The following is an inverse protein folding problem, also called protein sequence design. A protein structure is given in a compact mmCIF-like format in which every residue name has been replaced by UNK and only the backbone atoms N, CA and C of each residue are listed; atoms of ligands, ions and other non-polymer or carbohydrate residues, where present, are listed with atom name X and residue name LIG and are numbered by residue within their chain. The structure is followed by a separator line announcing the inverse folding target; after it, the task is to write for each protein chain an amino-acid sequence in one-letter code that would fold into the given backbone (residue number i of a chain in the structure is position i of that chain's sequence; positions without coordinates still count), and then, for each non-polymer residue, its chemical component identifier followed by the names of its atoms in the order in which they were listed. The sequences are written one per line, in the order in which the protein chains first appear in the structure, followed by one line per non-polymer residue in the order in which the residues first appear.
data_IF_740739034102
#
_entry.id   IF_740739034102
#
_cell.length_a   1.000
_cell.length_b   1.000
_cell.length_c   1.000
_cell.angle_alpha   90.00
_cell.angle_beta   90.00
_cell.angle_gamma   90.00
#
_symmetry.space_group_name_H-M   'P 1'
#
loop_
_entity.id
_entity.type
_entity.pdbx_description
1 polymer ?
#
# COMPACT_ATOMS: atom_id res chain seq x y z
N UNK A 1 -17.63 -8.03 13.15
CA UNK A 1 -18.17 -7.02 13.49
C UNK A 1 -16.82 -6.10 14.46
N UNK A 2 -16.15 -7.10 14.50
CA UNK A 2 -15.10 -6.80 15.68
C UNK A 2 -13.52 -6.00 14.67
N UNK A 3 -13.46 -6.05 13.43
CA UNK A 3 -12.23 -5.77 13.06
C UNK A 3 -12.77 -3.97 12.56
N UNK A 4 -11.72 -3.31 12.03
CA UNK A 4 -12.28 -1.84 11.92
C UNK A 4 -12.09 -1.90 10.39
N UNK A 5 -12.56 -1.10 9.76
CA UNK A 5 -13.19 -0.56 8.78
C UNK A 5 -11.81 -0.41 7.73
N UNK A 6 -11.99 -1.63 6.61
CA UNK A 6 -10.91 -1.44 5.65
C UNK A 6 -11.08 -1.16 4.41
N UNK A 7 -10.61 -1.08 3.07
CA UNK A 7 -10.87 -0.86 2.20
C UNK A 7 -11.17 -2.65 1.26
N UNK A 8 -11.87 -2.37 0.18
CA UNK A 8 -12.27 -3.60 -0.03
C UNK A 8 -10.91 -4.31 -0.64
N UNK A 9 -11.00 -5.63 -0.36
CA UNK A 9 -9.58 -6.52 -0.76
C UNK A 9 -8.67 -6.54 0.14
N UNK A 10 -8.44 -5.84 1.28
CA UNK A 10 -7.89 -5.34 1.97
C UNK A 10 -7.00 -7.04 2.51
N UNK A 11 -8.06 -7.97 2.52
CA UNK A 11 -8.06 -9.33 3.67
C UNK A 11 -7.46 -9.85 2.59
N UNK A 12 -7.40 -9.86 1.43
CA UNK A 12 -6.64 -10.50 0.17
C UNK A 12 -4.97 -9.62 0.28
N UNK A 13 -4.83 -8.70 0.73
CA UNK A 13 -3.58 -8.11 0.99
C UNK A 13 -3.02 -8.36 2.00
N UNK A 14 -4.21 -9.25 2.82
CA UNK A 14 -3.86 -9.35 4.15
C UNK A 14 -3.22 -11.14 4.15
N UNK A 15 -3.37 -11.83 3.46
CA UNK A 15 -3.48 -12.94 3.01
C UNK A 15 -2.09 -13.61 2.45
N UNK A 16 -2.14 -12.35 1.39
CA UNK A 16 -0.78 -12.41 0.21
C UNK A 16 0.38 -11.99 1.44
N UNK A 17 0.35 -11.17 2.66
CA UNK A 17 1.50 -10.97 3.77
C UNK A 17 1.73 -12.10 4.28
N UNK A 18 0.80 -12.75 4.89
CA UNK A 18 0.72 -13.82 6.00
C UNK A 18 1.47 -15.31 4.88
N UNK A 19 1.46 -15.07 3.67
CA UNK A 19 2.43 -15.96 2.78
C UNK A 19 3.49 -15.58 2.61
N UNK A 20 4.22 -14.64 3.07
CA UNK A 20 5.35 -14.16 2.91
C UNK A 20 5.75 -13.83 4.45
N UNK A 21 5.97 -14.70 5.36
CA UNK A 21 6.40 -14.32 6.45
C UNK A 21 7.55 -13.78 6.83
N UNK A 22 8.89 -13.96 5.79
CA UNK A 22 9.98 -13.17 5.74
C UNK A 22 9.97 -11.72 5.47
N UNK A 23 9.07 -11.32 5.20
CA UNK A 23 8.38 -9.77 5.00
C UNK A 23 8.00 -9.74 6.18
N UNK A 24 8.62 -8.26 6.76
CA UNK A 24 7.59 -7.43 7.83
C UNK A 24 6.15 -6.58 6.93
N UNK A 25 5.96 -6.19 5.87
CA UNK A 25 5.07 -5.87 5.14
C UNK A 25 5.15 -6.58 3.64
N UNK A 26 4.01 -6.10 3.52
CA UNK A 26 4.01 -5.81 1.65
C UNK A 26 3.49 -5.03 0.86
N UNK A 27 4.00 -4.44 -0.02
CA UNK A 27 3.18 -3.65 -0.87
C UNK A 27 2.28 -3.89 -1.91
N UNK A 28 0.86 -3.54 -1.94
CA UNK A 28 0.38 -3.77 -3.35
C UNK A 28 -0.31 -2.84 -4.19
N UNK A 29 0.68 -2.64 -5.16
CA UNK A 29 0.05 -1.45 -5.80
C UNK A 29 -1.51 -1.44 -6.60
N UNK A 30 -1.98 -0.38 -6.40
CA UNK A 30 -3.24 0.25 -6.53
C UNK A 30 -3.27 0.37 -7.89
N UNK A 31 -4.29 -0.30 -8.84
CA UNK A 31 -4.50 -0.25 -10.00
C UNK A 31 -5.32 1.33 -10.35
N UNK A 32 -4.50 2.37 -11.46
CA UNK A 32 -5.05 3.42 -11.78
C UNK A 32 -6.26 3.41 -12.41
N UNK A 33 -6.78 2.38 -12.68
CA UNK A 33 -8.66 2.61 -13.29
C UNK A 33 -9.56 1.53 -12.18
N UNK A 34 -8.67 1.14 -10.43
CA UNK A 34 -9.96 0.82 -10.04
C UNK A 34 -10.67 2.38 -9.21
N UNK A 35 -11.80 1.69 -8.39
CA UNK A 35 -12.16 2.71 -7.68
C UNK A 35 -11.57 3.13 -6.30
N UNK A 36 -10.80 2.36 -5.82
CA UNK A 36 -10.06 2.40 -4.83
C UNK A 36 -8.92 3.77 -4.82
N UNK A 37 -8.26 3.41 -6.06
CA UNK A 37 -6.97 4.51 -6.87
C UNK A 37 -7.98 5.67 -6.95
N UNK A 38 -9.46 5.73 -7.51
CA UNK A 38 -9.83 7.37 -7.89
C UNK A 38 -10.29 7.85 -6.78
N UNK A 39 -11.18 7.22 -5.53
CA UNK A 39 -11.69 7.85 -4.37
C UNK A 39 -10.25 8.23 -3.15
N UNK A 40 -9.23 7.38 -3.30
CA UNK A 40 -7.88 7.95 -2.34
C UNK A 40 -7.28 9.13 -3.46
N UNK A 41 -6.70 9.20 -4.60
CA UNK A 41 -6.77 10.25 -5.45
C UNK A 41 -7.42 11.25 -5.41
N UNK A 42 -8.30 11.37 -5.30
CA UNK A 42 -9.56 12.69 -4.66
C UNK A 42 -9.31 12.82 -3.68
N UNK A 43 -8.76 12.47 -2.76
CA UNK A 43 -8.42 13.22 -1.16
C UNK A 43 -7.06 13.82 -0.97
N UNK A 44 -6.26 13.59 -2.65
CA UNK A 44 -4.87 14.31 -2.77
C UNK A 44 -5.53 15.58 -3.01
N UNK A 45 -6.13 15.48 -4.02
CA UNK A 45 -6.56 16.52 -5.30
C UNK A 45 -7.13 17.68 -4.23
N UNK A 46 -8.25 17.09 -3.70
CA UNK A 46 -8.84 18.01 -2.74
C UNK A 46 -7.90 18.61 -1.47
N UNK A 47 -6.61 18.33 -1.52
CA UNK A 47 -5.77 18.99 -0.26
C UNK A 47 -4.50 19.61 -1.09
N UNK A 48 -5.03 20.08 -2.70
CA UNK A 48 -4.42 20.59 -3.63
C UNK A 48 -3.10 20.37 -4.00
N UNK A 49 -3.22 18.88 -4.16
CA UNK A 49 -2.05 17.87 -4.48
C UNK A 49 -2.20 17.33 -6.10
N UNK A 50 -1.92 17.85 -7.39
CA UNK A 50 -2.08 17.49 -8.82
C UNK A 50 -1.40 16.53 -9.40
N UNK A 51 -0.27 15.98 -8.35
CA UNK A 51 1.10 15.36 -9.25
C UNK A 51 0.29 14.21 -9.83
N UNK A 52 1.24 13.50 -10.68
CA UNK A 52 1.27 11.97 -11.25
C UNK A 52 1.60 11.12 -9.85
N UNK A 53 0.30 10.16 -9.61
CA UNK A 53 1.26 9.70 -8.24
C UNK A 53 1.22 8.01 -8.66
N UNK A 54 1.45 7.43 -7.86
CA UNK A 54 1.79 5.61 -7.62
C UNK A 54 1.32 5.31 -6.04
N UNK A 55 0.00 4.77 -5.83
CA UNK A 55 -1.17 4.48 -4.75
C UNK A 55 -0.48 2.87 -4.75
N UNK A 56 0.18 2.56 -3.11
CA UNK A 56 0.84 1.29 -2.85
C UNK A 56 -0.18 1.15 -1.79
N UNK A 57 -1.32 -0.49 -1.41
CA UNK A 57 -1.75 -0.55 -0.47
C UNK A 57 -0.87 -1.46 0.59
N UNK A 58 -0.65 -0.79 1.82
CA UNK A 58 0.50 -1.50 2.62
C UNK A 58 -0.56 -2.71 3.39
N UNK A 59 0.41 -4.00 3.44
CA UNK A 59 -0.58 -5.03 4.15
C UNK A 59 0.53 -5.51 5.17
N UNK A 60 0.91 -4.97 6.64
CA UNK A 60 1.53 -5.23 7.65
C UNK A 60 0.39 -6.04 8.52
N UNK A 61 0.71 -7.27 8.77
CA UNK A 61 0.45 -8.53 10.02
C UNK A 61 0.08 -7.84 11.19
N UNK A 62 1.19 -7.46 11.76
CA UNK A 62 2.12 -7.24 13.11
C UNK A 62 1.35 -5.96 13.68
N UNK A 63 1.50 -4.51 12.52
CA UNK A 63 1.31 -3.44 13.03
C UNK A 63 -0.66 -3.11 13.00
N UNK A 64 -1.16 -3.81 11.87
CA UNK A 64 -2.66 -4.13 11.73
C UNK A 64 -3.16 -4.82 13.26
N UNK A 65 -2.77 -5.72 13.43
CA UNK A 65 -2.86 -6.53 14.88
C UNK A 65 -3.22 -5.83 15.88
N UNK A 66 -2.06 -5.44 16.16
CA UNK A 66 -1.75 -4.44 17.59
C UNK A 66 -3.10 -3.59 17.24
N UNK A 67 -3.47 -2.27 16.09
CA UNK A 67 -4.31 -1.59 15.67
C UNK A 67 -5.83 -1.63 16.20
N UNK A 68 -5.96 -3.60 15.86
CA UNK A 68 -7.24 -4.41 16.17
C UNK A 68 -7.64 -4.11 17.37
N UNK A 69 -6.53 -4.61 18.27
CA UNK A 69 -5.98 -5.33 19.87
C UNK A 69 -6.41 -3.86 20.45
N UNK A 70 -6.16 -2.95 19.91
CA UNK A 70 -5.97 -1.12 20.21
C UNK A 70 -7.29 -0.92 20.38
N UNK A 71 -8.69 -1.15 19.74
CA UNK A 71 -9.92 -0.68 19.14
C UNK A 71 -10.33 -1.80 20.20
N UNK A 72 -10.15 -3.12 20.18
CA UNK A 72 -10.83 -3.86 21.44
C UNK A 72 -10.44 -3.30 22.42
N UNK A 73 -9.31 -2.74 23.23
CA UNK A 73 -9.24 -2.19 24.36
C UNK A 73 -9.95 -0.60 24.54
N UNK A 74 -10.08 -0.05 23.41
CA UNK A 74 -10.79 1.24 23.60
C UNK A 74 -12.35 1.34 24.12
N UNK A 75 -13.02 0.10 23.22
CA UNK A 75 -14.40 -0.48 23.17
C UNK A 75 -14.67 -0.84 24.72
N UNK A 76 -13.46 -1.89 24.66
CA UNK A 76 -13.83 -2.24 26.54
C UNK A 76 -13.67 -1.40 27.59
N UNK A 77 -13.46 0.02 27.15
CA UNK A 77 -12.87 1.00 28.30
C UNK A 77 -14.31 1.82 28.30
N UNK A 78 -15.16 1.94 26.89
CA UNK A 78 -15.65 3.46 26.08
C UNK A 78 -17.11 2.69 26.00
N UNK A 79 -17.18 1.56 25.36
CA UNK A 79 -18.34 0.92 24.89
C UNK A 79 -19.57 1.03 26.20
N UNK A 80 -20.89 1.36 25.82
CA UNK A 80 -21.84 0.86 26.59
C UNK A 80 -22.78 -0.33 26.16
N UNK A 81 -22.96 -0.51 24.87
CA UNK A 81 -23.17 -2.02 24.45
C UNK A 81 -22.99 -3.21 24.67
N UNK A 82 -24.02 -3.61 25.17
CA UNK A 82 -23.56 -5.09 25.72
C UNK A 82 -23.02 -5.84 24.74
N UNK A 83 -23.80 -6.21 23.93
CA UNK A 83 -23.64 -6.75 22.45
C UNK A 83 -21.74 -6.81 22.20
N UNK A 84 -21.26 -5.69 21.67
CA UNK A 84 -20.16 -5.21 21.58
C UNK A 84 -18.90 -5.65 22.79
N UNK A 85 -19.28 -4.92 23.87
CA UNK A 85 -18.84 -5.66 25.41
C UNK A 85 -18.48 -7.11 25.12
N UNK A 86 -19.35 -8.10 25.08
CA UNK A 86 -19.48 -9.42 25.15
C UNK A 86 -18.50 -10.16 23.84
N UNK A 87 -18.85 -8.96 22.51
CA UNK A 87 -17.99 -9.41 21.39
C UNK A 87 -16.23 -9.33 21.80
N UNK A 88 -16.32 -8.43 22.48
CA UNK A 88 -14.68 -7.99 23.07
C UNK A 88 -14.05 -8.96 24.32
N UNK A 89 -15.33 -10.23 24.73
CA UNK A 89 -14.59 -11.24 25.43
C UNK A 89 -14.51 -10.36 26.84
N UNK A 90 -15.48 -9.49 27.34
CA UNK A 90 -15.98 -9.09 28.80
C UNK A 90 -17.42 -10.22 29.28
N UNK A 91 -17.01 -10.77 30.26
CA UNK A 91 -18.01 -11.79 30.96
C UNK A 91 -19.43 -10.63 31.46
N UNK A 92 -20.72 -11.36 31.15
CA UNK A 92 -21.56 -11.02 32.12
C UNK A 92 -21.32 -10.18 33.27
N UNK A 93 -20.71 -10.44 34.08
CA UNK A 93 -20.40 -9.91 35.49
C UNK A 93 -19.64 -8.37 35.17
N UNK A 94 -18.09 -8.54 34.25
CA UNK A 94 -17.51 -7.37 34.48
C UNK A 94 -18.44 -6.58 33.87
N UNK A 95 -19.87 -6.40 32.59
CA UNK A 95 -20.17 -5.94 31.86
C UNK A 95 -21.54 -5.28 32.64
N UNK A 96 -22.14 -6.27 33.65
CA UNK A 96 -23.25 -5.44 34.46
C UNK A 96 -22.67 -4.35 35.55
N UNK A 97 -21.40 -4.57 36.08
CA UNK A 97 -20.54 -3.91 37.00
C UNK A 97 -20.07 -2.24 36.53
N UNK A 98 -20.04 -2.14 34.71
CA UNK A 98 -19.37 -1.38 34.16
C UNK A 98 -20.78 -0.57 33.81
N UNK A 99 -21.75 -0.93 33.40
CA UNK A 99 -22.94 -0.59 32.97
C UNK A 99 -23.97 -0.08 34.20
N UNK A 100 -23.41 -0.45 35.35
CA UNK A 100 -24.30 0.34 36.78
C UNK A 100 -24.28 1.46 36.84
N UNK A 101 -23.18 2.28 36.40
CA UNK A 101 -22.43 3.68 36.36
C UNK A 101 -22.65 4.50 36.00
N UNK A 102 -23.58 4.52 34.89
CA UNK A 102 -23.26 5.13 33.34
C UNK A 102 -24.20 6.30 33.11
N UNK A 103 -24.02 7.25 33.47
CA UNK A 103 -24.60 9.08 32.80
C UNK A 103 -25.08 8.96 31.82
N UNK A 104 -26.94 8.75 31.83
CA UNK A 104 -27.54 8.71 30.49
C UNK A 104 -27.33 9.62 29.43
N UNK A 105 -26.40 10.71 29.40
CA UNK A 105 -26.40 12.14 28.61
C UNK A 105 -25.25 12.13 27.95
N UNK A 106 -24.34 11.15 28.06
CA UNK A 106 -23.12 11.23 27.16
C UNK A 106 -23.08 10.12 25.79
N UNK A 107 -23.01 10.57 25.10
CA UNK A 107 -23.29 9.87 23.43
C UNK A 107 -22.33 8.54 23.24
N UNK A 108 -22.93 7.28 23.14
CA UNK A 108 -22.06 6.41 22.88
C UNK A 108 -20.70 6.20 21.96
N UNK A 109 -20.08 5.38 22.47
CA UNK A 109 -18.25 5.51 22.11
C UNK A 109 -18.37 5.09 20.64
N UNK A 110 -17.60 6.21 19.76
CA UNK A 110 -17.61 5.70 17.95
C UNK A 110 -16.05 5.65 18.25
N UNK A 111 -15.39 4.84 17.19
CA UNK A 111 -13.91 4.66 16.92
C UNK A 111 -13.60 6.36 16.24
N UNK A 112 -14.39 6.67 15.72
CA UNK A 112 -14.28 7.98 14.90
C UNK A 112 -12.85 8.17 13.84
N UNK A 113 -12.72 6.37 13.69
CA UNK A 113 -11.76 6.27 12.65
C UNK A 113 -11.71 6.83 11.01
N UNK A 114 -10.74 7.86 10.97
CA UNK A 114 -10.13 8.41 9.70
C UNK A 114 -9.22 8.19 9.26
N UNK A 115 -9.14 8.50 8.05
CA UNK A 115 -7.86 8.51 7.09
C UNK A 115 -6.96 9.90 6.84
N UNK A 116 -5.94 9.67 7.34
CA UNK A 116 -5.45 11.19 7.58
C UNK A 116 -3.65 10.61 7.03
N UNK A 117 -3.29 11.87 6.24
CA UNK A 117 -1.88 12.57 5.90
C UNK A 117 -0.99 12.03 7.19
N UNK A 118 0.19 12.23 6.91
CA UNK A 118 1.74 11.97 7.47
C UNK A 118 3.13 11.63 6.45
N UNK A 119 3.80 12.44 6.57
CA UNK A 119 5.30 12.37 5.84
C UNK A 119 5.99 12.32 6.87
N UNK A 120 7.34 12.00 6.73
CA UNK A 120 8.32 11.60 7.46
C UNK A 120 9.86 12.12 6.62
N UNK A 121 10.46 13.13 7.37
CA UNK A 121 11.63 13.86 7.39
C UNK A 121 12.58 11.71 7.76
N UNK A 122 12.80 10.88 7.88
CA UNK A 122 13.21 9.68 8.22
C UNK A 122 12.95 8.32 7.01
N UNK A 123 13.12 7.21 7.15
CA UNK A 123 12.98 6.28 6.10
C UNK A 123 11.99 6.09 6.30
N UNK A 124 10.65 6.21 5.02
CA UNK A 124 9.69 5.73 5.30
C UNK A 124 9.63 3.78 5.22
N UNK A 125 10.45 3.04 4.57
CA UNK A 125 10.68 1.67 5.02
C UNK A 125 10.64 1.41 6.48
N UNK A 126 11.26 2.00 7.24
CA UNK A 126 11.15 2.13 8.84
C UNK A 126 9.91 2.46 9.07
N UNK A 127 8.84 2.78 9.09
CA UNK A 127 8.05 3.51 9.43
C UNK A 127 7.04 2.33 8.57
N UNK A 128 7.42 1.79 7.90
CA UNK A 128 6.11 0.85 7.30
C UNK A 128 6.38 -0.17 7.58
N UNK A 129 7.52 -0.64 8.36
CA UNK A 129 8.02 -1.96 8.83
C UNK A 129 7.76 -1.69 10.14
N UNK A 130 7.87 -0.79 10.91
CA UNK A 130 8.00 -1.04 12.39
C UNK A 130 6.37 -0.08 13.35
N UNK A 131 6.08 0.76 12.65
CA UNK A 131 4.92 2.03 12.79
C UNK A 131 5.82 3.05 13.11
N UNK A 132 5.23 4.00 13.67
CA UNK A 132 5.39 5.41 14.33
C UNK A 132 5.50 5.32 15.46
N UNK A 133 6.56 5.61 16.15
CA UNK A 133 7.23 5.96 17.52
C UNK A 133 7.69 7.08 17.92
N UNK A 134 6.33 7.59 19.09
CA UNK A 134 5.94 8.78 19.40
C UNK A 134 7.38 9.65 20.21
N UNK A 135 8.23 8.49 20.92
CA UNK A 135 9.59 8.39 21.35
C UNK A 135 10.53 8.89 19.90
N UNK A 136 10.15 8.51 19.16
CA UNK A 136 11.31 9.58 17.89
C UNK A 136 10.55 10.48 17.14
N UNK A 137 9.51 11.02 17.39
CA UNK A 137 8.99 12.16 17.71
C UNK A 137 9.53 13.35 17.70
N UNK A 138 9.80 14.84 17.65
CA UNK A 138 9.96 16.33 17.40
C UNK A 138 8.50 16.38 18.88
N UNK A 139 8.98 17.18 19.78
CA UNK A 139 8.04 17.75 20.57
C UNK A 139 7.33 18.48 19.32
N UNK A 140 5.62 18.99 19.25
CA UNK A 140 4.83 19.83 18.30
C UNK A 140 4.36 20.32 19.86
N UNK A 141 3.54 21.40 19.00
CA UNK A 141 2.66 22.24 19.48
C UNK A 141 1.21 22.27 20.37
N UNK A 142 1.56 20.75 20.70
CA UNK A 142 -0.06 19.63 20.96
C UNK A 142 0.44 18.52 22.04
N UNK A 143 1.45 18.89 22.22
CA UNK A 143 2.74 17.12 23.05
C UNK A 143 3.63 17.28 22.18
N UNK A 144 3.55 15.95 23.17
CA UNK A 144 4.98 14.92 22.02
C UNK A 144 4.20 13.45 22.14
N UNK A 145 3.32 14.07 20.61
CA UNK A 145 2.09 12.65 19.97
C UNK A 145 2.83 12.67 18.58
N UNK A 146 2.07 11.89 17.87
CA UNK A 146 1.94 11.39 16.51
C UNK A 146 1.17 12.40 15.78
N UNK A 147 1.45 13.50 15.02
CA UNK A 147 1.33 14.31 13.82
C UNK A 147 0.43 14.03 12.94
N UNK A 148 -0.82 13.99 12.27
CA UNK A 148 -1.71 13.45 11.75
C UNK A 148 -2.25 14.93 11.22
N UNK A 149 -2.03 15.08 9.78
CA UNK A 149 -3.31 15.95 9.13
C UNK A 149 -4.13 15.57 7.86
N UNK A 150 -5.71 16.04 7.80
CA UNK A 150 -6.71 16.07 6.84
C UNK A 150 -6.28 16.59 5.78
N UNK A 151 -5.05 17.98 5.92
CA UNK A 151 -4.44 17.86 4.45
C UNK A 151 -3.54 17.74 4.17
N UNK A 152 -3.42 17.05 2.79
CA UNK A 152 -2.15 16.23 2.46
C UNK A 152 -0.71 17.39 2.10
N UNK A 153 -1.16 18.55 1.74
CA UNK A 153 0.05 20.03 1.48
C UNK A 153 0.56 20.23 2.91
N UNK A 154 -0.30 20.23 3.84
CA UNK A 154 0.42 20.30 5.01
C UNK A 154 1.56 19.18 5.38
N UNK A 155 0.67 18.13 5.55
CA UNK A 155 2.06 16.97 5.69
C UNK A 155 3.08 17.16 4.81
N UNK A 156 3.08 17.31 3.23
CA UNK A 156 4.20 17.46 2.28
C UNK A 156 5.40 18.48 2.69
N UNK A 157 4.83 19.56 3.58
CA UNK A 157 5.97 20.43 4.37
C UNK A 157 7.01 19.78 4.72
N UNK A 158 6.69 18.58 5.54
CA UNK A 158 7.41 17.66 6.22
C UNK A 158 8.06 16.11 5.28
N UNK A 159 7.62 16.18 4.05
CA UNK A 159 8.19 14.99 3.27
C UNK A 159 9.67 15.37 2.69
N UNK A 160 10.69 14.36 2.60
CA UNK A 160 11.47 14.04 2.02
C UNK A 160 12.11 12.90 0.71
N UNK A 161 11.10 12.32 0.91
CA UNK A 161 11.51 10.71 0.01
C UNK A 161 9.98 10.92 -1.00
N UNK A 162 9.55 12.24 -1.28
CA UNK A 162 8.46 12.13 -2.83
C UNK A 162 7.14 10.97 -1.91
N UNK A 163 6.64 11.01 -0.90
CA UNK A 163 5.97 9.80 -0.67
C UNK A 163 5.16 10.75 0.45
N UNK A 164 3.85 10.28 0.66
CA UNK A 164 2.89 10.79 1.35
C UNK A 164 2.43 9.23 1.95
N UNK A 165 2.35 9.25 3.28
CA UNK A 165 1.99 7.99 4.14
C UNK A 165 0.17 8.17 4.51
N UNK A 166 -1.10 7.66 3.89
CA UNK A 166 -2.07 7.40 4.62
C UNK A 166 -2.18 6.71 5.57
N UNK A 167 -2.54 7.04 6.69
CA UNK A 167 -2.67 6.29 8.04
C UNK A 167 -4.20 6.18 8.17
N UNK A 168 -4.78 4.87 8.56
CA UNK A 168 -5.78 4.82 9.38
C UNK A 168 -5.99 4.88 11.05
N UNK A 169 -6.43 5.69 11.44
CA UNK A 169 -6.56 6.41 13.12
C UNK A 169 -7.67 5.86 13.42
N UNK A 170 -7.77 5.78 15.15
CA UNK A 170 -8.46 5.89 15.88
C UNK A 170 -8.40 7.16 16.79
N UNK A 171 -9.50 8.08 16.30
CA UNK A 171 -9.44 8.98 17.10
C UNK A 171 -10.39 8.87 18.47
N UNK A 172 -11.08 7.95 18.23
CA UNK A 172 -12.19 8.24 19.28
C UNK A 172 -12.24 8.88 20.07
N UNK A 173 -13.11 9.31 21.00
CA UNK A 173 -13.11 10.47 21.98
C UNK A 173 -11.96 11.70 21.58
N UNK A 174 -12.44 12.60 20.63
CA UNK A 174 -11.08 13.37 20.37
C UNK A 174 -11.53 15.06 20.84
N UNK A 175 -10.41 15.47 21.71
CA UNK A 175 -10.39 16.53 22.04
C UNK A 175 -10.47 17.81 21.79
N UNK A 176 -11.63 18.24 20.87
CA UNK A 176 -11.25 19.24 19.96
C UNK A 176 -10.82 21.13 21.09
N UNK A 177 -9.40 21.09 20.48
CA UNK A 177 -8.77 22.42 21.43
C UNK A 177 -9.22 23.74 20.37
N UNK A 178 -8.96 24.97 20.71
CA UNK A 178 -9.37 26.20 19.78
C UNK A 178 -7.71 26.05 19.34
N UNK A 179 -7.36 26.34 17.93
CA UNK A 179 -6.21 26.74 17.65
C UNK A 179 -5.16 27.22 18.10
N UNK A 180 -5.93 28.57 18.65
CA UNK A 180 -4.51 29.27 19.82
C UNK A 180 -3.85 28.62 20.98
N UNK A 181 -5.01 27.21 21.11
CA UNK A 181 -4.39 26.93 22.52
C UNK A 181 -3.35 25.84 22.22
N UNK A 182 -2.26 25.43 23.21
CA UNK A 182 -1.25 24.74 22.96
C UNK A 182 -1.26 23.93 24.44
N UNK A 183 -0.68 22.96 24.27
CA UNK A 183 -0.46 21.85 24.94
C UNK A 183 0.55 21.04 24.91
N UNK A 184 1.75 21.93 24.79
CA UNK A 184 2.97 21.49 24.61
C UNK A 184 3.64 20.54 25.64
N UNK A 185 3.18 20.62 26.66
CA UNK A 185 3.81 20.01 28.14
C UNK A 185 3.22 18.64 27.98
N UNK A 186 2.08 18.29 27.07
CA UNK A 186 1.59 17.04 27.74
C UNK A 186 2.54 15.16 26.81
N UNK A 187 2.62 15.43 27.50
CA UNK A 187 3.40 13.63 27.27
C UNK A 187 2.29 12.29 26.54
N UNK A 188 0.73 12.63 27.26
CA UNK A 188 -0.36 11.51 27.23
C UNK A 188 -1.58 12.48 26.86
N UNK A 189 -2.34 11.46 26.26
CA UNK A 189 -3.99 12.16 26.49
C UNK A 189 -4.30 12.53 27.53
N UNK A 190 -4.99 14.29 27.32
CA UNK A 190 -5.84 14.73 28.18
C UNK A 190 -6.78 13.74 29.47
N UNK A 191 -6.97 14.61 30.40
CA UNK A 191 -7.45 13.64 30.70
C UNK A 191 -9.22 14.46 31.02
N UNK A 192 -10.25 13.26 31.11
CA UNK A 192 -11.33 13.66 31.00
C UNK A 192 -11.85 14.28 32.51
N UNK A 193 -13.15 15.23 32.46
CA UNK A 193 -13.52 15.64 33.55
C UNK A 193 -14.87 14.74 33.87
N UNK A 194 -15.52 14.62 35.23
CA UNK A 194 -16.32 13.88 36.01
C UNK A 194 -17.53 14.05 34.65
N UNK A 195 -18.07 15.13 33.79
CA UNK A 195 -19.34 15.01 33.25
C UNK A 195 -18.82 14.55 31.74
N UNK A 196 -17.48 14.43 31.40
CA UNK A 196 -17.21 13.63 29.93
C UNK A 196 -16.69 12.20 30.54
N UNK A 197 -17.08 11.83 31.56
CA UNK A 197 -16.41 10.34 31.18
C UNK A 197 -17.65 9.55 31.62
N UNK A 198 -17.96 8.52 30.45
CA UNK A 198 -18.77 7.63 30.48
C UNK A 198 -18.95 6.64 31.50
N UNK A 199 -17.35 6.19 32.22
CA UNK A 199 -17.69 4.97 33.80
C UNK A 199 -16.16 5.70 34.51
N UNK A 200 -16.13 5.25 35.41
CA UNK A 200 -14.73 5.44 36.50
C UNK A 200 -13.91 4.95 35.59
N UNK A 201 -13.66 4.40 34.58
CA UNK A 201 -12.81 3.90 33.41
C UNK A 201 -12.17 4.95 32.51
N UNK A 202 -13.49 5.34 31.86
CA UNK A 202 -13.32 6.47 31.01
C UNK A 202 -12.30 7.66 31.26
N UNK A 203 -11.30 7.72 31.82
CA UNK A 203 -10.57 8.49 32.61
C UNK A 203 -9.86 9.57 31.27
N UNK A 204 -9.58 9.35 30.21
CA UNK A 204 -8.29 9.76 29.17
C UNK A 204 -9.70 10.34 28.05
N UNK A 205 -9.44 11.50 26.80
CA UNK A 205 -9.67 11.29 25.52
C UNK A 205 -8.78 10.48 25.01
N UNK A 206 -8.69 10.42 23.60
CA UNK A 206 -8.11 9.14 22.69
C UNK A 206 -7.12 9.86 21.53
N UNK A 207 -7.58 11.57 21.56
CA UNK A 207 -6.46 12.13 20.57
C UNK A 207 -7.19 13.66 20.86
N UNK A 208 -6.13 14.65 20.35
CA UNK A 208 -6.47 15.48 20.26
C UNK A 208 -6.68 16.59 18.57
N UNK A 209 -7.47 17.11 18.46
CA UNK A 209 -7.54 17.78 17.39
C UNK A 209 -7.31 19.41 17.46
N UNK A 210 -6.78 19.84 16.20
CA UNK A 210 -6.91 21.81 15.88
C UNK A 210 -7.50 21.73 14.50
N UNK A 211 -7.92 22.58 13.86
CA UNK A 211 -8.17 22.67 11.96
C UNK A 211 -7.16 22.04 11.68
N UNK A 212 -7.11 20.93 10.70
CA UNK A 212 -6.43 20.23 10.05
C UNK A 212 -5.15 19.64 10.74
N UNK A 213 -4.77 19.68 12.22
CA UNK A 213 -4.32 18.80 12.62
C UNK A 213 -4.82 17.75 13.99
N UNK A 214 -4.43 16.32 13.98
CA UNK A 214 -4.71 15.27 15.02
C UNK A 214 -3.51 14.80 15.40
N UNK A 215 -3.73 14.40 16.73
CA UNK A 215 -2.53 13.89 17.67
C UNK A 215 -3.14 12.90 18.09
N UNK A 216 -2.22 11.44 18.02
CA UNK A 216 -2.78 10.84 19.12
C UNK A 216 -1.35 10.46 19.99
N UNK A 217 -1.08 9.53 21.57
CA UNK A 217 -0.11 9.07 21.89
C UNK A 217 0.02 7.87 22.26
N UNK A 218 -0.54 7.16 21.27
CA UNK A 218 -0.08 5.63 21.50
C UNK A 218 -0.05 5.20 19.86
N UNK A 219 0.98 4.35 19.37
CA UNK A 219 1.01 4.06 18.26
C UNK A 219 0.72 2.99 17.63
N UNK A 220 0.02 2.32 18.53
CA UNK A 220 -1.39 1.74 18.18
C UNK A 220 -3.07 1.78 17.76
N UNK A 221 -2.87 2.99 18.04
CA UNK A 221 -4.30 3.77 17.42
C UNK A 221 -4.12 3.79 16.09
N UNK A 222 -2.69 3.97 15.41
CA UNK A 222 -3.01 3.71 13.86
C UNK A 222 -1.93 2.92 12.97
N UNK A 223 -2.17 2.53 11.83
CA UNK A 223 -1.26 1.69 10.97
C UNK A 223 -1.15 2.37 9.33
N UNK A 224 0.29 2.40 8.96
CA UNK A 224 0.00 2.83 7.59
C UNK A 224 -0.80 1.67 6.40
N UNK A 225 -1.74 2.46 5.86
CA UNK A 225 -2.42 1.63 4.80
C UNK A 225 -2.32 1.82 3.24
N UNK A 226 -1.65 3.26 2.83
CA UNK A 226 -1.37 3.50 1.58
C UNK A 226 -0.48 4.15 1.82
N UNK A 227 1.29 3.94 0.99
CA UNK A 227 1.70 5.09 0.68
C UNK A 227 1.68 5.18 -0.81
N UNK A 228 2.15 6.67 -0.86
CA UNK A 228 1.59 7.34 -2.16
C UNK A 228 2.81 7.91 -2.58
N UNK A 229 3.39 7.53 -3.66
CA UNK A 229 4.86 8.04 -4.36
C UNK A 229 4.49 9.31 -5.21
N UNK A 230 5.09 10.03 -5.04
CA UNK A 230 4.60 11.35 -6.16
C UNK A 230 5.62 11.83 -7.33
N UNK A 231 5.69 12.02 -8.54
CA UNK A 231 6.52 12.69 -8.86
C UNK A 231 7.30 14.41 -8.49
N UNK A 232 8.36 14.59 -8.41
CA UNK A 232 8.64 16.15 -7.76
C UNK A 232 7.85 16.92 -8.18
N UNK A 233 7.73 18.04 -7.06
CA UNK A 233 7.55 19.46 -6.89
C UNK A 233 7.69 20.44 -8.05
N UNK A 234 6.44 20.33 -8.99
CA UNK A 234 6.19 21.68 -9.45
C UNK A 234 6.61 22.32 -8.56
N UNK A 235 7.52 24.13 -8.12
CA UNK A 235 7.34 24.76 -7.49
C UNK A 235 5.78 25.26 -7.09
N UNK A 236 5.37 25.18 -5.75
CA UNK A 236 4.41 25.48 -5.19
C UNK A 236 4.42 27.14 -5.55
N UNK A 237 4.38 27.96 -6.61
CA UNK A 237 4.10 29.30 -6.71
C UNK A 237 3.52 29.73 -4.90
N UNK A 238 4.04 30.91 -4.18
CA UNK A 238 3.80 31.04 -2.84
C UNK A 238 2.80 31.67 -2.89
N UNK A 239 1.86 31.63 -3.82
CA UNK A 239 0.27 32.17 -3.58
C UNK A 239 -0.43 31.16 -2.50
N UNK A 240 -0.41 30.46 -1.93
CA UNK A 240 -1.49 31.13 -0.86
C UNK A 240 -1.80 32.29 -0.61
N UNK A 241 -2.47 32.82 -1.18
CA UNK A 241 -3.53 33.97 -1.08
C UNK A 241 -4.59 33.09 -0.22
N UNK A 242 -4.40 34.26 1.21
CA UNK A 242 -5.65 34.36 2.26
C UNK A 242 -6.07 33.23 2.06
N UNK A 243 -6.53 32.16 3.01
CA UNK A 243 -7.12 31.14 3.29
C UNK A 243 -8.02 31.49 3.32
N UNK A 244 -9.49 31.75 3.05
CA UNK A 244 -10.65 32.13 3.51
C UNK A 244 -10.85 31.81 5.05
N UNK A 245 -11.01 32.64 5.58
CA UNK A 245 -10.85 32.39 7.22
C UNK A 245 -12.62 32.04 7.63
N UNK A 246 -12.58 30.85 7.10
CA UNK A 246 -13.94 30.48 7.53
C UNK A 246 -14.07 30.49 9.39
N UNK A 247 -15.49 31.63 9.23
CA UNK A 247 -15.67 32.21 10.66
C UNK A 247 -16.49 31.21 11.76
N UNK A 248 -15.88 30.13 12.32
CA UNK A 248 -16.78 29.23 13.41
C UNK A 248 -17.04 30.18 14.19
N UNK A 249 -18.00 30.84 14.17
CA UNK A 249 -18.71 31.93 15.01
C UNK A 249 -19.62 30.87 16.05
N UNK A 250 -19.55 30.34 16.66
CA UNK A 250 -19.78 30.71 17.87
C UNK A 250 -19.87 29.54 19.56
N UNK A 251 -19.70 30.01 20.41
CA UNK A 251 -19.58 29.35 21.62
C UNK A 251 -20.92 29.23 21.90
N UNK A 252 -21.24 27.79 21.33
CA UNK A 252 -21.98 27.40 22.45
C UNK A 252 -22.31 25.81 22.13
N UNK A 253 -22.08 25.30 23.44
CA UNK A 253 -22.62 23.89 23.89
C UNK A 253 -22.80 22.84 22.85
N UNK A 254 -21.81 21.93 22.53
CA UNK A 254 -21.77 21.00 21.33
C UNK A 254 -22.13 19.87 21.97
N UNK A 255 -23.15 19.24 22.73
CA UNK A 255 -23.72 18.39 22.98
C UNK A 255 -23.82 17.51 21.44
N UNK A 256 -23.13 16.73 20.73
CA UNK A 256 -23.78 15.89 19.87
C UNK A 256 -24.77 16.44 18.79
N UNK A 257 -24.15 16.63 17.92
CA UNK A 257 -24.35 16.13 16.16
C UNK A 257 -22.93 15.64 15.78
N UNK A 258 -22.98 14.44 15.61
CA UNK A 258 -21.87 13.39 14.63
C UNK A 258 -21.33 14.83 13.76
N UNK A 259 -20.70 15.00 13.69
CA UNK A 259 -19.48 16.27 12.73
C UNK A 259 -18.91 14.99 12.27
N UNK A 260 -19.12 15.08 10.97
CA UNK A 260 -19.30 13.75 10.02
C UNK A 260 -17.81 14.13 9.39
N UNK A 261 -16.51 13.52 9.96
CA UNK A 261 -14.92 13.87 9.41
C UNK A 261 -15.01 13.56 8.37
N UNK A 262 -14.38 14.54 7.79
CA UNK A 262 -13.74 14.95 6.31
C UNK A 262 -13.51 13.65 5.81
N UNK A 263 -12.11 12.51 6.38
CA UNK A 263 -12.00 11.75 5.99
C UNK A 263 -12.19 10.04 6.40
N UNK A 264 -13.95 10.49 7.41
CA UNK A 264 -14.04 9.16 8.39
C UNK A 264 -14.01 7.68 7.25
N UNK A 265 -12.97 7.06 7.54
CA UNK A 265 -12.58 5.64 6.63
C UNK A 265 -14.05 5.07 6.50
N UNK A 266 -14.89 4.81 7.25
CA UNK A 266 -16.28 3.88 7.04
C UNK A 266 -16.79 4.63 5.74
N UNK A 267 -17.03 5.81 5.64
CA UNK A 267 -17.51 6.49 4.75
C UNK A 267 -17.09 6.59 3.03
N UNK A 268 -15.75 6.80 3.22
CA UNK A 268 -14.46 6.22 2.38
C UNK A 268 -14.28 4.57 1.51
N UNK A 269 -14.71 3.59 2.48
CA UNK A 269 -15.06 2.90 1.98
C UNK A 269 -15.57 2.62 1.33
N UNK A 270 -16.68 3.14 1.95
CA UNK A 270 -18.46 2.56 1.61
C UNK A 270 -18.18 2.93 0.04
N UNK A 271 -17.39 4.61 -0.15
CA UNK A 271 -17.38 5.12 -1.49
C UNK A 271 -16.62 4.03 -2.48
N UNK A 272 -15.95 3.84 -2.24
CA UNK A 272 -15.08 2.65 -3.06
C UNK A 272 -15.86 1.56 -3.24
N UNK A 273 -16.64 0.87 -2.56
CA UNK A 273 -17.14 -0.07 -2.59
C UNK A 273 -18.65 -0.27 -3.42
N UNK A 274 -19.28 1.24 -3.19
CA UNK A 274 -20.69 1.79 -4.37
C UNK A 274 -20.15 2.23 -5.59
N UNK A 275 -18.85 2.73 -6.22
CA UNK A 275 -17.92 3.22 -7.20
C UNK A 275 -17.37 1.50 -7.84
N UNK A 276 -17.46 0.65 -7.12
CA UNK A 276 -16.87 -0.80 -8.01
C UNK A 276 -18.77 -0.85 -8.34
N UNK A 277 -19.53 -0.72 -7.52
CA UNK A 277 -21.03 -1.47 -8.01
C UNK A 277 -21.55 -0.09 -8.94
N UNK A 278 -20.74 1.35 -9.49
CA UNK A 278 -22.07 1.99 -10.26
C UNK A 278 -20.73 2.12 -11.47
N UNK A 279 -19.68 1.70 -11.75
CA UNK A 279 -18.59 1.19 -12.44
C UNK A 279 -19.60 -0.34 -13.16
N UNK A 280 -20.06 -0.89 -12.26
CA UNK A 280 -20.86 -2.25 -12.47
C UNK A 280 -22.34 -1.57 -12.73
N UNK A 281 -22.83 -0.42 -13.30
CA UNK A 281 -24.02 -0.44 -13.94
C UNK A 281 -23.71 -2.18 -14.93
N UNK A 282 -24.96 -2.44 -14.64
CA UNK A 282 -25.00 -4.29 -15.21
C UNK A 282 -25.30 -3.74 -16.62
N UNK A 283 -24.91 -3.71 -17.54
CA UNK A 283 -25.30 -5.33 -18.51
C UNK A 283 -25.41 -6.47 -18.10
N UNK A 284 -26.21 -6.85 -18.14
CA UNK A 284 -26.22 -8.64 -17.73
C UNK A 284 -25.64 -9.39 -18.50
N UNK A 285 -24.27 -9.16 -18.56
CA UNK A 285 -23.50 -10.30 -19.41
C UNK A 285 -23.89 -11.18 -19.14
N UNK A 286 -24.74 -11.98 -19.97
CA UNK A 286 -25.19 -13.71 -19.66
C UNK A 286 -23.57 -14.88 -20.69
N UNK A 287 -22.47 -14.24 -21.23
CA UNK A 287 -21.69 -14.81 -21.79
C UNK A 287 -20.28 -14.52 -21.54
N UNK A 288 -19.53 -15.22 -21.81
CA UNK A 288 -18.26 -15.86 -21.73
C UNK A 288 -17.67 -14.85 -23.29
N UNK A 289 -16.60 -14.04 -23.34
CA UNK A 289 -15.94 -13.65 -24.53
C UNK A 289 -14.75 -14.69 -25.21
N UNK A 290 -14.32 -15.69 -24.68
CA UNK A 290 -13.63 -16.97 -25.46
C UNK A 290 -14.59 -17.76 -25.36
N UNK A 291 -15.78 -18.10 -24.92
CA UNK A 291 -16.37 -19.29 -25.70
C UNK A 291 -18.20 -19.19 -26.00
N UNK A 292 -18.77 -17.84 -25.58
CA UNK A 292 -19.52 -17.19 -26.61
C UNK A 292 -20.88 -17.94 -25.87
N UNK A 293 -21.42 -18.79 -25.21
CA UNK A 293 -21.91 -19.80 -24.78
C UNK A 293 -21.26 -20.57 -23.23
N UNK A 294 -22.09 -20.03 -22.02
CA UNK A 294 -21.40 -20.94 -21.02
C UNK A 294 -22.47 -20.81 -19.93
N UNK A 295 -22.55 -22.41 -19.43
CA UNK A 295 -23.74 -22.96 -18.79
C UNK A 295 -23.41 -22.48 -17.30
N UNK A 296 -22.83 -21.75 -16.74
CA UNK A 296 -21.81 -21.32 -15.24
C UNK A 296 -21.95 -19.95 -15.26
N UNK A 297 -23.09 -19.79 -14.54
CA UNK A 297 -23.45 -18.08 -14.29
C UNK A 297 -22.34 -17.53 -13.74
N UNK A 298 -22.97 -16.10 -13.50
CA UNK A 298 -21.48 -15.03 -13.20
C UNK A 298 -20.72 -15.03 -11.52
N UNK A 299 -20.96 -15.84 -10.61
CA UNK A 299 -20.57 -16.19 -9.30
C UNK A 299 -19.00 -15.80 -9.76
N UNK A 300 -18.21 -16.50 -10.23
CA UNK A 300 -16.80 -16.48 -10.17
C UNK A 300 -16.20 -15.93 -12.29
N UNK A 301 -16.47 -14.81 -12.47
CA UNK A 301 -15.63 -14.28 -13.28
C UNK A 301 -14.55 -13.50 -13.35
N UNK A 302 -13.27 -14.87 -13.78
CA UNK A 302 -11.88 -14.38 -13.76
C UNK A 302 -11.01 -13.19 -14.55
N UNK A 303 -10.80 -12.33 -13.63
CA UNK A 303 -9.74 -11.00 -14.56
C UNK A 303 -8.80 -10.88 -14.11
N UNK A 304 -7.99 -10.89 -15.19
CA UNK A 304 -6.85 -10.97 -15.61
C UNK A 304 -6.28 -9.49 -15.45
N UNK A 305 -4.82 -9.44 -15.17
CA UNK A 305 -4.11 -8.13 -14.62
C UNK A 305 -3.67 -7.03 -16.29
N UNK A 306 -3.89 -7.76 -17.35
CA UNK A 306 -3.62 -7.15 -18.26
C UNK A 306 -5.11 -5.64 -18.76
N UNK A 307 -5.31 -5.30 -19.74
CA UNK A 307 -5.96 -4.04 -20.35
C UNK A 307 -7.03 -5.44 -21.21
N UNK A 308 -6.70 -6.45 -21.70
CA UNK A 308 -7.89 -7.55 -21.70
C UNK A 308 -8.49 -7.98 -20.62
N UNK A 309 -8.93 -7.19 -19.80
CA UNK A 309 -9.64 -7.46 -18.44
C UNK A 309 -10.92 -7.84 -18.54
N UNK A 310 -11.67 -8.64 -19.80
CA UNK A 310 -12.98 -9.43 -19.76
C UNK A 310 -13.03 -10.50 -19.17
N UNK A 311 -13.70 -10.91 -18.38
CA UNK A 311 -14.36 -11.80 -17.97
C UNK A 311 -14.70 -13.71 -18.27
N UNK A 312 -12.86 -14.23 -18.25
CA UNK A 312 -13.46 -15.53 -18.59
C UNK A 312 -13.88 -16.40 -17.72
N UNK A 313 -14.66 -17.23 -18.00
CA UNK A 313 -15.24 -18.65 -16.98
C UNK A 313 -14.09 -19.48 -16.52
N UNK A 314 -13.92 -20.09 -15.51
CA UNK A 314 -13.56 -21.10 -15.02
C UNK A 314 -12.36 -21.85 -15.63
N UNK A 315 -13.94 -22.50 -16.69
CA UNK A 315 -13.45 -23.43 -17.94
C UNK A 315 -12.21 -22.81 -18.98
N UNK A 316 -12.79 -21.93 -19.36
CA UNK A 316 -11.73 -21.11 -20.26
C UNK A 316 -10.60 -20.15 -19.18
N UNK A 317 -10.67 -20.41 -18.29
CA UNK A 317 -9.56 -19.30 -17.60
C UNK A 317 -8.50 -21.16 -17.59
N UNK A 318 -8.68 -22.39 -16.84
CA UNK A 318 -8.66 -23.30 -16.85
C UNK A 318 -7.50 -23.70 -18.06
N UNK A 319 -8.34 -23.52 -19.20
CA UNK A 319 -7.76 -23.56 -20.35
C UNK A 319 -6.57 -23.31 -20.49
N UNK A 320 -5.98 -21.99 -20.27
CA UNK A 320 -5.29 -20.64 -20.53
C UNK A 320 -4.45 -20.62 -19.13
N UNK A 321 -4.83 -21.58 -18.12
CA UNK A 321 -3.74 -21.36 -16.67
C UNK A 321 -2.74 -22.81 -17.12
N UNK A 322 -1.27 -22.06 -17.31
CA UNK A 322 -0.47 -22.41 -17.12
C UNK A 322 0.09 -22.84 -15.89
N UNK A 323 0.90 -24.30 -15.86
CA UNK A 323 1.49 -24.88 -14.34
C UNK A 323 3.19 -25.07 -15.01
N UNK A 324 4.02 -24.78 -13.45
CA UNK A 324 5.38 -25.03 -13.69
C UNK A 324 5.44 -26.11 -12.30
N UNK A 325 7.11 -26.40 -12.19
CA UNK A 325 7.50 -27.05 -11.01
C UNK A 325 8.88 -26.16 -11.35
N UNK A 326 9.53 -25.98 -10.22
CA UNK A 326 10.69 -25.77 -9.64
C UNK A 326 11.54 -26.58 -9.59
N UNK A 327 12.70 -26.70 -9.65
CA UNK A 327 13.76 -28.06 -9.64
C UNK A 327 13.73 -28.59 -8.03
N UNK A 328 13.38 -27.52 -6.87
CA UNK A 328 13.07 -27.69 -5.53
C UNK A 328 11.52 -28.73 -5.37
N UNK A 329 10.91 -28.62 -6.94
CA UNK A 329 9.96 -29.67 -6.60
C UNK A 329 8.53 -29.01 -6.10
N UNK A 330 8.72 -27.00 -6.08
CA UNK A 330 7.34 -26.46 -6.07
C UNK A 330 6.68 -26.59 -6.67
N UNK A 331 5.66 -26.54 -7.23
CA UNK A 331 4.31 -26.68 -8.11
C UNK A 331 3.72 -25.29 -8.05
N UNK A 332 3.78 -24.60 -9.50
CA UNK A 332 2.92 -23.01 -9.33
C UNK A 332 2.37 -22.85 -10.83
N UNK A 333 1.27 -22.34 -10.57
CA UNK A 333 0.20 -21.85 -11.37
C UNK A 333 0.01 -20.35 -11.96
N UNK A 334 0.19 -20.03 -13.57
CA UNK A 334 0.03 -18.58 -13.96
C UNK A 334 -1.04 -18.40 -14.56
N UNK A 335 -1.59 -17.67 -15.23
CA UNK A 335 -2.00 -17.35 -16.64
C UNK A 335 -1.66 -16.64 -17.77
N UNK A 336 -1.55 -16.85 -18.93
CA UNK A 336 -1.18 -16.50 -20.32
C UNK A 336 -2.51 -15.89 -20.74
N UNK A 337 -2.61 -14.61 -20.61
CA UNK A 337 -3.58 -13.58 -21.65
C UNK A 337 -3.72 -14.02 -23.25
N UNK A 338 -4.12 -15.27 -23.74
CA UNK A 338 -4.29 -15.49 -25.00
C UNK A 338 -4.13 -14.28 -26.21
N UNK A 339 -4.82 -12.98 -26.03
CA UNK A 339 -5.17 -11.51 -26.63
C UNK A 339 -3.78 -10.71 -26.73
N UNK A 340 -2.79 -10.66 -25.46
CA UNK A 340 -1.98 -10.24 -25.20
C UNK A 340 -0.70 -10.62 -24.50
N UNK A 341 -0.08 -12.05 -24.36
CA UNK A 341 0.63 -12.26 -23.74
C UNK A 341 0.81 -12.18 -22.19
N UNK A 342 0.14 -10.97 -21.55
CA UNK A 342 0.56 -10.87 -20.30
C UNK A 342 -0.09 -12.14 -19.25
N UNK A 343 1.09 -12.09 -18.35
CA UNK A 343 0.81 -12.84 -17.10
C UNK A 343 0.09 -12.24 -16.39
N UNK A 344 -0.55 -13.37 -15.50
CA UNK A 344 -1.53 -13.24 -14.15
C UNK A 344 -1.19 -14.56 -13.34
N UNK A 345 -0.08 -13.79 -12.61
CA UNK A 345 0.88 -14.71 -11.32
C UNK A 345 1.84 -14.55 -11.42
N UNK A 346 2.88 -15.37 -11.13
CA UNK A 346 4.22 -14.91 -11.25
C UNK A 346 5.09 -16.85 -11.77
N UNK A 347 5.71 -16.09 -13.19
CA UNK A 347 6.07 -17.25 -13.72
C UNK A 347 7.48 -17.28 -12.84
N UNK A 348 7.75 -18.84 -12.44
CA UNK A 348 9.02 -18.91 -11.77
C UNK A 348 9.77 -19.80 -12.76
N UNK A 349 11.13 -19.64 -13.22
CA UNK A 349 11.64 -20.66 -13.95
C UNK A 349 12.44 -21.43 -13.43
N UNK A 350 12.59 -22.58 -13.93
CA UNK A 350 13.28 -23.51 -13.91
C UNK A 350 14.46 -23.86 -13.24
N UNK A 351 15.24 -22.38 -13.19
CA UNK A 351 16.69 -22.42 -12.87
C UNK A 351 17.01 -23.10 -11.35
N UNK A 352 18.05 -22.50 -10.80
CA UNK A 352 18.28 -23.07 -9.19
C UNK A 352 18.27 -21.62 -8.73
N UNK A 353 17.85 -21.60 -7.59
CA UNK A 353 17.49 -20.52 -6.71
C UNK A 353 18.66 -19.80 -5.44
N UNK A 354 19.89 -20.54 -6.04
CA UNK A 354 20.97 -20.29 -5.04
C UNK A 354 22.21 -19.23 -5.60
N UNK A 355 22.05 -18.72 -6.21
CA UNK A 355 22.58 -17.70 -6.75
C UNK A 355 22.94 -15.90 -6.17
N UNK A 356 23.89 -15.63 -6.69
CA UNK A 356 23.86 -13.97 -6.91
C UNK A 356 24.33 -13.06 -7.99
N UNK A 357 23.42 -12.10 -8.47
CA UNK A 357 23.35 -11.31 -9.36
C UNK A 357 24.12 -9.57 -8.44
N UNK A 358 25.09 -9.41 -9.29
CA UNK A 358 26.11 -8.19 -8.33
C UNK A 358 25.64 -7.41 -10.00
N UNK A 359 25.78 -5.84 -9.88
CA UNK A 359 26.26 -5.30 -10.66
C UNK A 359 26.89 -3.66 -10.06
N UNK A 360 27.94 -3.45 -11.12
CA UNK A 360 28.96 -2.59 -11.41
C UNK A 360 29.34 -1.60 -12.20
N UNK A 361 29.33 -0.48 -12.61
CA UNK A 361 29.70 0.33 -13.65
C UNK A 361 31.25 0.61 -13.51
N UNK A 362 31.41 0.20 -15.19
CA UNK A 362 32.89 0.45 -15.43
C UNK A 362 32.95 1.56 -16.32
N UNK A 363 33.43 2.72 -15.35
CA UNK A 363 33.16 4.40 -16.24
C UNK A 363 33.70 4.25 -17.61
N UNK A 364 35.00 3.60 -17.42
CA UNK A 364 36.19 3.83 -18.54
C UNK A 364 35.78 2.85 -19.68
N UNK A 365 35.19 1.91 -19.71
CA UNK A 365 34.32 1.48 -20.90
C UNK A 365 33.16 1.60 -21.30
N UNK A 366 32.87 2.25 -22.36
CA UNK A 366 31.88 2.35 -23.09
C UNK A 366 31.67 1.43 -24.33
N UNK A 367 30.52 0.94 -24.43
CA UNK A 367 29.95 -0.30 -26.04
C UNK A 367 29.94 0.71 -26.75
N UNK A 368 30.02 0.36 -27.81
CA UNK A 368 29.72 0.69 -28.95
C UNK A 368 28.49 1.03 -29.37
N UNK A 369 27.65 2.26 -29.98
CA UNK A 369 26.63 2.30 -29.96
C UNK A 369 25.36 3.12 -29.05
N UNK A 370 26.09 3.35 -28.14
CA UNK A 370 25.54 4.18 -26.78
C UNK A 370 26.21 4.77 -26.37
N UNK A 371 27.43 5.02 -26.44
CA UNK A 371 28.05 6.06 -26.28
C UNK A 371 28.25 6.75 -24.58
N UNK A 372 28.24 5.74 -23.47
CA UNK A 372 28.09 6.03 -22.36
C UNK A 372 28.63 4.66 -21.71
N UNK A 373 29.22 5.16 -20.20
CA UNK A 373 29.65 3.90 -19.18
C UNK A 373 29.16 2.92 -19.53
N UNK A 374 29.76 1.54 -19.02
CA UNK A 374 28.97 0.07 -19.07
C UNK A 374 29.02 -0.13 -17.95
N UNK A 375 27.54 -0.88 -17.37
CA UNK A 375 27.23 -1.86 -16.54
C UNK A 375 28.09 -2.96 -16.66
N UNK A 376 28.50 -4.21 -15.65
CA UNK A 376 28.88 -5.35 -16.05
C UNK A 376 28.06 -5.67 -14.92
N UNK A 377 26.93 -6.98 -15.27
CA UNK A 377 26.29 -7.44 -14.55
C UNK A 377 27.06 -8.69 -14.09
N UNK A 378 27.18 -9.17 -13.00
CA UNK A 378 28.19 -10.85 -12.64
C UNK A 378 26.94 -11.40 -12.35
N UNK A 379 26.64 -12.48 -12.74
CA UNK A 379 25.76 -14.27 -12.39
C UNK A 379 26.71 -15.00 -11.64
N UNK A 380 26.27 -15.44 -10.60
CA UNK A 380 26.97 -16.46 -10.20
C UNK A 380 25.85 -17.62 -9.40
N UNK A 381 25.20 -18.49 -9.88
CA UNK A 381 25.01 -19.83 -9.39
C UNK A 381 25.22 -20.91 -9.22
N UNK A 382 25.18 -21.90 -8.09
CA UNK A 382 26.24 -23.26 -7.82
C UNK A 382 27.63 -23.25 -8.74
N UNK A 383 28.44 -22.16 -8.46
CA UNK A 383 29.76 -22.20 -8.97
C UNK A 383 29.70 -21.83 -10.45
N UNK A 384 28.65 -21.53 -11.19
CA UNK A 384 28.93 -21.13 -12.45
C UNK A 384 28.81 -19.45 -12.39
N UNK A 385 29.63 -18.90 -13.46
CA UNK A 385 29.91 -17.55 -13.47
C UNK A 385 29.72 -17.29 -14.84
N UNK A 386 28.95 -15.59 -14.90
CA UNK A 386 28.57 -15.21 -16.06
C UNK A 386 28.74 -14.07 -15.95
N UNK A 387 29.29 -13.20 -16.92
CA UNK A 387 29.22 -12.07 -16.74
C UNK A 387 27.95 -11.58 -18.34
N UNK A 388 27.85 -10.17 -18.23
CA UNK A 388 26.97 -9.51 -19.39
C UNK A 388 27.13 -7.97 -19.11
N UNK A 389 26.96 -7.30 -19.97
CA UNK A 389 27.05 -5.98 -20.21
C UNK A 389 25.65 -4.94 -20.61
N UNK A 390 25.56 -3.99 -19.98
CA UNK A 390 24.46 -2.72 -20.57
C UNK A 390 24.86 -1.73 -21.13
N UNK A 391 25.00 -0.62 -21.37
CA UNK A 391 25.27 0.91 -21.28
C UNK A 391 24.23 1.26 -20.36
N UNK A 392 25.36 2.17 -19.69
CA UNK A 392 24.53 2.99 -18.29
C UNK A 392 24.34 4.49 -18.87
N UNK A 393 22.92 4.00 -19.89
CA UNK A 393 22.01 5.27 -19.81
C UNK A 393 20.76 4.87 -18.91
N UNK A 394 19.71 5.64 -19.39
CA UNK A 394 18.32 5.45 -18.88
C UNK A 394 17.75 4.49 -19.19
N UNK A 395 17.94 3.81 -19.84
CA UNK A 395 17.51 2.60 -20.62
C UNK A 395 17.98 1.64 -20.23
N UNK A 396 19.49 1.45 -20.33
CA UNK A 396 20.34 0.13 -19.91
C UNK A 396 19.81 0.10 -18.26
N UNK A 397 19.77 1.33 -17.30
CA UNK A 397 19.45 0.92 -16.13
C UNK A 397 17.57 0.72 -16.27
N UNK A 398 16.61 0.80 -16.77
CA UNK A 398 15.48 0.51 -16.74
C UNK A 398 16.03 -1.20 -16.93
N UNK A 399 16.31 -1.53 -17.97
CA UNK A 399 16.74 -3.07 -18.42
C UNK A 399 17.07 -3.62 -16.92
N UNK A 400 18.49 -2.91 -16.19
CA UNK A 400 18.93 -3.62 -15.40
C UNK A 400 17.79 -3.99 -14.19
N UNK A 401 16.80 -3.00 -13.74
CA UNK A 401 15.98 -3.34 -12.70
C UNK A 401 14.66 -4.63 -12.99
N UNK A 402 14.72 -4.40 -14.59
CA UNK A 402 14.17 -5.98 -15.02
C UNK A 402 14.51 -7.13 -15.10
N UNK A 403 16.02 -6.99 -15.37
CA UNK A 403 16.81 -8.10 -14.94
C UNK A 403 17.39 -8.58 -13.45
N UNK A 404 16.79 -7.82 -12.62
CA UNK A 404 16.93 -7.89 -11.07
C UNK A 404 15.50 -8.84 -10.74
N UNK A 405 14.56 -8.31 -11.14
CA UNK A 405 13.55 -8.84 -11.16
C UNK A 405 13.19 -10.28 -11.64
N UNK A 406 13.52 -10.46 -13.03
CA UNK A 406 13.98 -11.65 -14.03
C UNK A 406 14.59 -12.93 -12.88
N UNK A 407 15.86 -12.30 -12.56
CA UNK A 407 16.73 -12.81 -11.46
C UNK A 407 16.02 -13.64 -10.38
N UNK A 408 14.99 -12.64 -9.48
CA UNK A 408 14.27 -13.12 -8.54
C UNK A 408 13.25 -14.43 -8.52
N UNK A 409 12.98 -14.03 -10.11
CA UNK A 409 11.90 -14.98 -10.57
C UNK A 409 12.60 -15.90 -10.87
N UNK A 410 13.90 -16.13 -10.95
CA UNK A 410 14.76 -17.04 -11.91
C UNK A 410 14.62 -17.60 -12.76
N UNK A 411 14.02 -16.63 -13.58
CA UNK A 411 13.88 -16.30 -14.89
C UNK A 411 14.91 -16.11 -16.33
N UNK A 412 16.37 -15.54 -15.38
CA UNK A 412 17.21 -15.22 -16.04
C UNK A 412 17.97 -16.61 -16.94
N UNK A 413 18.06 -17.30 -16.86
CA UNK A 413 18.88 -19.06 -17.08
C UNK A 413 17.82 -19.91 -16.95
N UNK A 414 17.48 -20.94 -17.94
CA UNK A 414 17.16 -22.27 -18.13
C UNK A 414 18.11 -23.12 -18.42
N UNK A 415 17.68 -24.38 -17.77
CA UNK A 415 18.16 -25.72 -17.54
C UNK A 415 17.99 -26.29 -18.94
N UNK A 416 19.19 -26.58 -19.54
CA UNK A 416 19.03 -27.25 -21.01
C UNK A 416 19.08 -28.89 -20.70
N UNK A 417 18.43 -29.59 -21.63
CA UNK A 417 18.37 -30.99 -22.18
C UNK A 417 19.48 -31.93 -21.01
N UNK A 418 21.04 -31.07 -21.05
CA UNK A 418 21.85 -31.90 -20.25
C UNK A 418 21.87 -31.74 -18.84
N UNK A 419 21.22 -30.40 -18.22
CA UNK A 419 21.77 -30.13 -17.32
C UNK A 419 22.83 -28.65 -17.62
N UNK A 420 22.68 -28.31 -18.15
CA UNK A 420 23.41 -26.88 -18.72
C UNK A 420 22.80 -26.01 -18.79
N UNK A 421 23.40 -24.90 -17.86
CA UNK A 421 22.72 -23.64 -17.68
C UNK A 421 22.92 -22.65 -18.96
N UNK A 422 21.64 -22.29 -19.42
CA UNK A 422 21.77 -21.15 -20.90
C UNK A 422 21.19 -20.00 -20.33
N UNK A 423 21.58 -18.70 -21.02
CA UNK A 423 20.42 -17.55 -20.68
C UNK A 423 19.18 -17.53 -21.11
N UNK A 424 18.07 -17.70 -20.76
CA UNK A 424 16.58 -17.46 -20.96
C UNK A 424 16.32 -16.45 -21.40
N UNK A 425 17.21 -15.45 -20.89
CA UNK A 425 16.59 -13.82 -21.34
C UNK A 425 17.93 -13.40 -22.26
N UNK A 426 17.97 -13.15 -23.67
CA UNK A 426 19.01 -12.20 -24.44
C UNK A 426 20.09 -11.85 -23.37
N UNK A 427 21.25 -12.09 -23.22
CA UNK A 427 22.27 -10.60 -22.73
C UNK A 427 23.77 -10.69 -23.66
N UNK A 428 24.18 -9.41 -23.53
CA UNK A 428 25.40 -9.36 -24.46
C UNK A 428 26.35 -9.46 -23.26
N UNK A 429 27.18 -10.95 -23.51
CA UNK A 429 28.41 -11.53 -22.99
C UNK A 429 29.70 -10.65 -23.56
N UNK A 430 29.61 -10.09 -24.71
CA UNK A 430 30.77 -9.17 -24.76
C UNK A 430 30.73 -7.56 -25.09
N UNK A 431 31.84 -7.36 -25.11
CA UNK A 431 31.92 -5.28 -25.29
C UNK A 431 31.73 -5.30 -26.04
N UNK A 432 32.16 -6.13 -27.57
CA UNK A 432 32.14 -5.58 -28.89
C UNK A 432 31.83 -7.03 -29.92
N UNK A 433 32.21 -7.12 -30.99
CA UNK A 433 32.06 -8.20 -32.14
C UNK A 433 30.03 -8.19 -32.45
N UNK A 434 29.44 -7.17 -31.99
CA UNK A 434 28.28 -7.42 -32.90
C UNK A 434 27.09 -8.25 -32.32
N UNK A 435 26.10 -7.99 -32.92
CA UNK A 435 25.38 -9.49 -32.51
C UNK A 435 25.27 -10.87 -32.23
N UNK A 436 26.09 -11.21 -33.55
CA UNK A 436 26.56 -12.47 -33.73
C UNK A 436 27.48 -13.28 -32.72
N UNK A 437 28.19 -12.54 -32.04
CA UNK A 437 29.07 -12.72 -30.96
C UNK A 437 29.11 -11.95 -29.75
N UNK A 438 27.13 -12.08 -29.23
CA UNK A 438 26.54 -11.45 -28.31
C UNK A 438 27.28 -10.25 -28.00
N UNK A 439 27.52 -9.46 -28.49
CA UNK A 439 28.54 -8.46 -28.38
C UNK A 439 27.74 -7.18 -29.03
N UNK A 440 28.20 -5.67 -29.02
CA UNK A 440 27.59 -4.57 -29.10
C UNK A 440 28.64 -4.16 -30.48
N UNK A 441 28.42 -3.10 -31.22
CA UNK A 441 26.97 -2.60 -31.39
C UNK A 441 25.83 -3.65 -31.81
N UNK A 442 25.01 -3.16 -31.21
CA UNK A 442 23.37 -3.71 -31.45
C UNK A 442 22.43 -2.48 -30.91
N UNK A 443 21.78 -1.85 -31.79
CA UNK A 443 20.92 -0.91 -31.18
C UNK A 443 19.27 -1.79 -30.82
N UNK A 444 19.14 -2.43 -31.32
CA UNK A 444 17.91 -3.02 -30.97
C UNK A 444 17.92 -4.00 -30.23
N UNK A 445 19.33 -4.01 -29.05
CA UNK A 445 19.24 -4.95 -27.92
C UNK A 445 18.00 -4.89 -26.86
N UNK A 446 18.30 -3.62 -26.58
CA UNK A 446 17.61 -3.35 -25.40
C UNK A 446 15.65 -2.96 -25.54
N UNK A 447 15.65 -3.11 -27.00
CA UNK A 447 14.06 -3.49 -27.05
C UNK A 447 13.77 -4.67 -26.91
N UNK A 448 14.91 -5.55 -27.71
CA UNK A 448 14.71 -6.78 -27.75
C UNK A 448 13.55 -7.81 -26.55
N UNK A 449 14.98 -7.28 -25.45
CA UNK A 449 14.93 -7.42 -24.24
C UNK A 449 13.90 -7.04 -23.27
N UNK A 450 13.53 -5.78 -23.77
CA UNK A 450 12.20 -5.23 -22.76
C UNK A 450 10.97 -5.88 -23.68
N UNK A 451 11.11 -6.68 -25.24
CA UNK A 451 10.22 -7.62 -25.48
C UNK A 451 9.85 -8.82 -24.39
N UNK A 452 10.90 -9.24 -24.63
CA UNK A 452 11.27 -10.49 -23.64
C UNK A 452 10.79 -10.82 -22.02
N UNK A 453 10.84 -9.67 -21.31
CA UNK A 453 10.94 -9.15 -20.11
C UNK A 453 9.23 -9.28 -20.01
N UNK A 454 8.27 -8.62 -20.84
CA UNK A 454 7.08 -8.31 -21.04
C UNK A 454 6.08 -9.45 -21.23
N UNK A 455 7.03 -10.42 -22.10
CA UNK A 455 6.56 -12.01 -22.23
C UNK A 455 6.65 -12.72 -21.23
N UNK A 456 6.99 -12.02 -20.36
CA UNK A 456 7.73 -12.81 -18.53
C UNK A 456 6.59 -12.18 -17.94
N UNK A 457 6.22 -10.94 -18.25
CA UNK A 457 5.11 -10.00 -16.88
C UNK A 457 6.07 -9.37 -16.32
N UNK A 458 7.09 -8.50 -16.60
CA UNK A 458 7.69 -8.19 -16.00
C UNK A 458 7.76 -6.43 -16.81
N UNK A 459 7.69 -5.24 -16.12
CA UNK A 459 7.67 -4.43 -16.94
C UNK A 459 8.72 -3.10 -16.73
#
# INVERSE_FOLDING_TARGET
MNSPPVPPDYNDSMADAHAHPSLPYIRKCVSTQSAEFKVISRLLQESGVQQKIQIDRIANPTLYSQFCARRVELLKIKSRDEVTLQACGLSPEEISFRLGHASATIPEYSDNCALLFHCTKTNVDAVLREGLDNRKANMGSLGSGIYFSDNAAFSMQYDSFQTVLIFQVLLGDCLNIHANRTLRAATREPEKNATQKRSKYDLFFDSIAVPSQYVIFNSSQCFPLYAITYESKTPFSNQISSVPEFAWTNESLFLATVQAWKFDSRQIFAEISQECSTTAVVHTILSCEACQVCDFGPAEWIKLRCKHSFRLCLACRSEIQMSGKTLSGVSHTWVKCKWCGALDGCELGNAFNCGKMNSAILILKKVPGYGTSTIAINYVINGFKRRAYLPSNTEGRAILKMLAIAWDRRLTFKTGVNGQLEFNIEHKTCMTGNRELNGYPDVFYLSRVKSQMQNFGIF
#
